data_IF_343679756462
#
_entry.id   IF_343679756462
#
_cell.length_a   1.000
_cell.length_b   1.000
_cell.length_c   1.000
_cell.angle_alpha   90.00
_cell.angle_beta   90.00
_cell.angle_gamma   90.00
#
_symmetry.space_group_name_H-M   'P 1'
#
loop_
_entity.id
_entity.type
_entity.pdbx_description
1 polymer ?
#
# COMPACT_ATOMS: atom_id res chain seq x y z
N UNK A 1 -2.73 -27.68 -22.26
CA UNK A 1 -1.84 -27.93 -20.96
C UNK A 1 -1.81 -26.25 -20.54
N UNK A 2 -2.19 -26.04 -19.18
CA UNK A 2 -1.38 -24.69 -18.76
C UNK A 2 -0.25 -24.87 -18.03
N UNK A 3 1.04 -24.53 -18.35
CA UNK A 3 2.55 -24.84 -17.96
C UNK A 3 2.44 -24.13 -16.42
N UNK A 4 2.48 -25.03 -15.71
CA UNK A 4 2.98 -24.41 -14.41
C UNK A 4 3.73 -23.42 -14.13
N UNK A 5 3.32 -21.97 -13.70
CA UNK A 5 4.57 -20.91 -13.89
C UNK A 5 4.89 -20.87 -12.56
N UNK A 6 6.47 -21.05 -12.21
CA UNK A 6 7.06 -20.77 -10.84
C UNK A 6 7.31 -19.36 -11.27
N UNK A 7 7.38 -18.74 -9.87
CA UNK A 7 7.80 -17.15 -9.94
C UNK A 7 9.40 -17.11 -9.79
N UNK A 8 10.10 -18.49 -9.19
CA UNK A 8 11.44 -18.43 -9.23
C UNK A 8 11.96 -19.16 -9.83
N UNK A 9 12.96 -18.98 -10.67
CA UNK A 9 13.99 -20.15 -11.15
C UNK A 9 14.23 -20.93 -10.30
N UNK A 10 14.63 -22.55 -10.38
CA UNK A 10 15.09 -23.27 -9.66
C UNK A 10 16.53 -23.22 -9.91
N UNK A 11 17.37 -22.25 -9.15
CA UNK A 11 18.82 -21.90 -8.81
C UNK A 11 19.03 -21.82 -7.30
N UNK A 12 20.18 -22.99 -7.69
CA UNK A 12 20.78 -23.02 -6.34
C UNK A 12 21.71 -22.01 -6.28
N UNK A 13 21.98 -20.75 -5.34
CA UNK A 13 22.85 -20.10 -5.25
C UNK A 13 24.36 -20.98 -3.64
N UNK A 14 25.53 -20.83 -4.38
CA UNK A 14 26.31 -21.38 -3.58
C UNK A 14 27.30 -20.02 -2.97
N UNK A 15 27.54 -20.11 -1.64
CA UNK A 15 28.36 -18.74 -1.17
C UNK A 15 29.54 -19.53 -0.79
N UNK A 16 31.17 -18.67 -1.76
CA UNK A 16 31.88 -19.71 -0.87
C UNK A 16 32.29 -19.66 0.67
N UNK A 17 33.06 -20.43 0.86
CA UNK A 17 33.36 -20.78 2.35
C UNK A 17 34.50 -19.25 2.57
N UNK A 18 35.16 -19.11 1.44
CA UNK A 18 36.55 -17.98 2.08
C UNK A 18 36.35 -16.93 0.90
N UNK A 19 36.90 -15.97 1.12
CA UNK A 19 37.13 -14.80 0.12
C UNK A 19 35.60 -14.30 -0.73
N UNK A 20 34.76 -14.13 0.01
CA UNK A 20 33.43 -13.53 -0.08
C UNK A 20 33.40 -12.13 -0.23
N UNK A 21 33.69 -11.24 -1.77
CA UNK A 21 33.71 -9.70 -1.84
C UNK A 21 32.05 -9.44 -2.26
N UNK A 22 32.41 -7.95 -2.45
CA UNK A 22 31.32 -7.20 -3.57
C UNK A 22 31.17 -8.04 -4.81
N UNK A 23 32.38 -8.31 -5.36
CA UNK A 23 32.13 -8.75 -7.08
C UNK A 23 31.70 -10.54 -6.72
N UNK A 24 31.70 -11.05 -6.05
CA UNK A 24 31.48 -12.24 -6.05
C UNK A 24 29.72 -12.68 -5.46
N UNK A 25 29.25 -11.24 -4.67
CA UNK A 25 28.36 -10.54 -4.77
C UNK A 25 27.11 -10.10 -6.41
N UNK A 26 28.11 -9.56 -6.57
CA UNK A 26 27.13 -9.07 -7.69
C UNK A 26 27.53 -10.40 -8.96
N UNK A 27 28.72 -10.84 -9.36
CA UNK A 27 28.54 -12.43 -9.89
C UNK A 27 27.04 -12.77 -9.58
N UNK A 28 26.93 -13.30 -8.13
CA UNK A 28 25.70 -14.27 -7.90
C UNK A 28 24.23 -13.33 -8.05
N UNK A 29 23.87 -11.92 -8.07
CA UNK A 29 22.78 -11.24 -8.31
C UNK A 29 22.48 -11.03 -9.69
N UNK A 30 23.45 -10.62 -10.62
CA UNK A 30 23.47 -10.69 -12.13
C UNK A 30 23.85 -11.82 -12.98
N UNK A 31 24.20 -13.55 -12.93
CA UNK A 31 24.42 -14.19 -13.40
C UNK A 31 23.92 -14.33 -14.94
N UNK A 32 22.56 -13.53 -14.96
CA UNK A 32 21.71 -13.74 -16.74
C UNK A 32 21.65 -11.98 -16.87
N UNK A 33 22.20 -11.34 -16.61
CA UNK A 33 21.99 -10.01 -16.46
C UNK A 33 23.22 -9.63 -17.52
N UNK A 34 22.93 -8.20 -18.43
CA UNK A 34 23.38 -7.64 -18.99
C UNK A 34 24.66 -6.55 -17.96
N UNK A 35 23.92 -5.67 -17.45
CA UNK A 35 24.59 -4.98 -16.18
C UNK A 35 25.25 -5.70 -15.41
N UNK A 36 25.87 -5.20 -14.85
CA UNK A 36 26.87 -6.19 -13.49
C UNK A 36 27.12 -5.20 -12.62
N UNK A 37 26.57 -4.48 -12.08
CA UNK A 37 26.87 -3.27 -10.90
C UNK A 37 25.65 -3.30 -9.54
N UNK A 38 25.60 -3.47 -8.77
CA UNK A 38 24.83 -2.75 -7.59
C UNK A 38 25.65 -1.65 -7.04
N UNK A 39 25.46 -0.55 -7.26
CA UNK A 39 26.78 0.20 -6.21
C UNK A 39 25.65 1.13 -5.26
N UNK A 40 24.31 0.93 -5.09
CA UNK A 40 23.19 1.18 -4.05
C UNK A 40 23.32 0.04 -3.38
N UNK A 41 23.54 -0.81 -3.74
CA UNK A 41 23.71 -2.22 -2.17
C UNK A 41 25.10 -2.32 -2.01
N UNK A 42 26.20 -2.00 -2.34
CA UNK A 42 27.41 -1.91 -1.72
C UNK A 42 27.58 -0.55 -0.92
N UNK A 43 26.85 0.34 -1.19
CA UNK A 43 26.81 1.18 0.13
C UNK A 43 25.95 0.98 1.40
N UNK A 44 24.79 0.34 0.87
CA UNK A 44 24.10 0.09 2.04
C UNK A 44 24.46 -1.25 2.55
N UNK A 45 25.59 -1.91 2.56
CA UNK A 45 26.61 -2.97 3.03
C UNK A 45 27.51 -2.35 3.76
N UNK A 46 28.15 -1.58 3.14
CA UNK A 46 29.41 -1.08 3.72
C UNK A 46 28.90 -0.02 5.35
N UNK A 47 27.59 0.01 5.24
CA UNK A 47 26.60 1.26 6.74
C UNK A 47 26.15 0.13 7.35
N UNK A 48 26.31 -1.28 7.10
CA UNK A 48 25.97 -2.10 8.02
C UNK A 48 26.76 -2.19 9.48
N UNK A 49 26.59 -2.52 10.77
CA UNK A 49 26.83 -3.04 11.89
C UNK A 49 27.32 -4.34 11.89
N UNK A 50 27.31 -5.14 10.97
CA UNK A 50 27.52 -6.61 11.54
C UNK A 50 27.54 -7.09 9.38
N UNK A 51 28.86 -7.94 9.55
CA UNK A 51 29.08 -8.72 8.61
C UNK A 51 28.17 -9.00 7.83
N UNK A 52 28.05 -8.69 6.21
CA UNK A 52 27.11 -8.76 5.54
C UNK A 52 27.28 -10.18 4.67
N UNK A 53 28.69 -10.44 4.61
CA UNK A 53 29.21 -11.29 3.81
C UNK A 53 29.31 -12.59 4.02
N UNK A 54 29.28 -13.04 5.50
CA UNK A 54 29.07 -13.97 6.18
C UNK A 54 27.78 -14.16 7.44
N UNK A 55 27.19 -13.27 7.55
CA UNK A 55 26.81 -13.18 8.51
C UNK A 55 24.78 -13.17 8.02
N UNK A 56 24.91 -12.65 6.44
CA UNK A 56 23.73 -12.57 6.09
C UNK A 56 23.61 -13.03 4.87
N UNK A 57 24.63 -12.80 3.82
CA UNK A 57 24.41 -13.38 2.26
C UNK A 57 24.55 -14.84 2.36
N UNK A 58 24.93 -15.72 3.09
CA UNK A 58 24.72 -16.92 3.11
C UNK A 58 22.98 -17.50 3.40
N UNK A 59 22.81 -16.95 4.31
CA UNK A 59 21.10 -17.15 4.86
C UNK A 59 20.28 -16.59 3.71
N UNK A 60 20.60 -15.42 3.47
CA UNK A 60 19.58 -15.32 1.49
C UNK A 60 20.14 -16.06 0.90
N UNK A 61 20.72 -16.58 0.56
CA UNK A 61 21.37 -17.58 -0.73
C UNK A 61 20.45 -18.98 -0.30
N UNK A 62 20.40 -19.28 1.04
CA UNK A 62 19.78 -20.52 1.29
C UNK A 62 18.15 -20.69 1.28
N UNK A 63 17.90 -19.19 1.52
CA UNK A 63 16.49 -19.26 1.38
C UNK A 63 16.43 -19.20 -0.23
N UNK A 64 17.08 -18.54 -0.72
CA UNK A 64 16.61 -18.18 -2.57
C UNK A 64 16.55 -19.55 -3.03
N UNK A 65 17.49 -20.56 -2.41
CA UNK A 65 17.82 -22.14 -2.68
C UNK A 65 16.86 -23.23 -2.09
N UNK A 66 15.81 -22.81 -1.21
CA UNK A 66 15.05 -23.66 -0.70
C UNK A 66 14.09 -23.90 -1.49
N UNK A 67 14.32 -24.76 -2.30
CA UNK A 67 13.05 -25.08 -3.14
C UNK A 67 11.44 -25.47 -2.81
N UNK A 68 11.68 -25.99 -1.83
CA UNK A 68 10.79 -26.74 -0.55
C UNK A 68 9.43 -25.33 -0.59
N UNK A 69 9.95 -24.21 -0.85
CA UNK A 69 9.27 -23.33 -0.74
C UNK A 69 8.70 -22.60 -1.55
N UNK A 70 8.62 -23.24 -3.05
CA UNK A 70 8.37 -23.32 -4.27
C UNK A 70 7.13 -23.70 -4.62
N UNK A 71 6.41 -22.60 -4.95
CA UNK A 71 4.72 -22.55 -5.66
C UNK A 71 4.37 -21.73 -6.65
N UNK A 72 3.97 -22.82 -7.13
CA UNK A 72 3.04 -22.30 -8.20
C UNK A 72 2.25 -20.76 -8.39
N UNK A 73 2.60 -19.97 -8.93
CA UNK A 73 1.80 -18.82 -9.52
C UNK A 73 -0.17 -19.37 -9.27
N UNK A 74 -0.82 -18.67 -8.31
CA UNK A 74 -2.07 -18.39 -8.24
C UNK A 74 -2.35 -17.44 -8.38
N UNK A 75 -2.58 -16.87 -9.98
CA UNK A 75 -2.84 -15.24 -9.93
C UNK A 75 -4.58 -15.20 -9.83
N UNK A 76 -4.45 -13.88 -9.10
CA UNK A 76 -5.99 -13.26 -8.95
C UNK A 76 -6.15 -12.20 -9.91
N UNK A 77 -7.69 -12.92 -11.32
CA UNK A 77 -7.55 -12.45 -12.11
C UNK A 77 -8.53 -11.19 -12.20
N UNK A 78 -8.73 -10.44 -13.20
CA UNK A 78 -9.89 -9.37 -13.38
C UNK A 78 -11.03 -10.30 -13.11
N UNK A 79 -12.27 -9.12 -12.40
CA UNK A 79 -13.55 -10.01 -12.67
C UNK A 79 -13.64 -11.61 -12.19
N UNK A 80 -12.95 -11.72 -10.74
CA UNK A 80 -13.25 -13.16 -10.11
C UNK A 80 -12.60 -12.72 -8.71
N UNK A 81 -13.40 -13.11 -7.96
CA UNK A 81 -13.02 -12.57 -6.31
C UNK A 81 -12.20 -14.01 -5.81
N UNK A 82 -11.38 -14.15 -5.56
CA UNK A 82 -10.58 -15.27 -5.39
C UNK A 82 -9.16 -14.83 -3.81
N UNK A 83 -8.42 -15.90 -3.56
CA UNK A 83 -7.71 -15.81 -2.78
C UNK A 83 -6.20 -16.40 -2.45
N UNK A 84 -5.34 -16.21 -2.72
CA UNK A 84 -4.18 -17.15 -2.40
C UNK A 84 -3.47 -16.92 -1.06
N UNK A 85 -3.09 -17.33 -0.59
CA UNK A 85 -2.50 -17.54 0.84
C UNK A 85 -1.03 -18.06 0.88
N UNK A 86 0.24 -17.22 1.37
CA UNK A 86 1.61 -17.73 1.56
C UNK A 86 2.39 -18.15 2.92
N UNK A 87 3.07 -18.72 3.14
CA UNK A 87 3.74 -18.33 4.32
C UNK A 87 4.92 -17.73 4.53
N UNK A 88 4.68 -17.10 5.68
CA UNK A 88 6.31 -16.06 5.60
C UNK A 88 7.31 -16.58 4.97
N UNK A 89 7.88 -18.21 5.43
CA UNK A 89 8.92 -18.94 5.01
C UNK A 89 8.96 -18.74 3.51
N UNK A 90 7.49 -18.79 2.17
CA UNK A 90 7.41 -18.64 1.29
C UNK A 90 7.06 -16.94 0.74
N UNK A 91 7.31 -16.31 1.62
CA UNK A 91 7.35 -15.08 1.44
C UNK A 91 8.95 -14.47 0.90
N UNK A 92 9.48 -14.92 2.23
CA UNK A 92 11.26 -14.77 2.30
C UNK A 92 12.26 -15.64 1.10
N UNK A 93 11.77 -17.08 0.82
CA UNK A 93 12.07 -17.42 -0.71
C UNK A 93 11.80 -16.64 -1.64
N UNK A 94 10.55 -16.37 -2.01
CA UNK A 94 10.52 -15.04 -3.40
C UNK A 94 11.76 -13.93 -3.32
N UNK A 95 10.91 -13.22 -1.85
CA UNK A 95 11.90 -12.05 -1.35
C UNK A 95 13.37 -12.55 -2.18
N UNK A 96 13.71 -13.28 -1.45
CA UNK A 96 15.24 -13.42 -1.97
C UNK A 96 15.76 -13.84 -2.86
N UNK A 97 14.58 -14.52 -3.53
CA UNK A 97 14.91 -14.84 -4.95
C UNK A 97 14.42 -13.43 -5.39
N UNK A 98 13.96 -12.41 -5.21
CA UNK A 98 14.38 -11.24 -6.43
C UNK A 98 15.26 -10.26 -5.92
N UNK A 99 15.80 -10.31 -4.95
CA UNK A 99 17.30 -10.15 -4.37
C UNK A 99 18.37 -10.30 -5.43
N UNK A 100 18.24 -11.71 -5.79
CA UNK A 100 19.26 -12.31 -6.62
C UNK A 100 18.56 -12.09 -8.11
N UNK A 101 17.57 -11.24 -8.23
CA UNK A 101 17.18 -10.79 -9.90
C UNK A 101 16.95 -12.34 -10.59
N UNK A 102 16.26 -13.08 -9.45
CA UNK A 102 16.08 -14.52 -9.91
C UNK A 102 14.58 -14.86 -10.37
N UNK A 103 13.79 -13.77 -10.47
CA UNK A 103 12.29 -14.37 -10.73
C UNK A 103 11.74 -13.67 -11.83
N UNK A 104 10.57 -14.51 -12.35
CA UNK A 104 10.20 -14.64 -13.17
C UNK A 104 8.90 -13.70 -13.27
N UNK A 105 8.16 -12.99 -14.61
CA UNK A 105 7.39 -12.18 -14.36
C UNK A 105 6.08 -13.36 -14.07
N UNK A 106 5.51 -12.53 -13.17
CA UNK A 106 4.08 -12.85 -13.11
C UNK A 106 3.06 -11.83 -13.82
N UNK A 107 2.46 -10.72 -13.44
CA UNK A 107 1.21 -9.47 -13.83
C UNK A 107 2.14 -8.61 -13.61
N UNK A 108 2.95 -8.31 -12.47
CA UNK A 108 4.05 -7.49 -12.50
C UNK A 108 6.02 -8.28 -11.96
N UNK A 109 6.98 -7.45 -11.85
CA UNK A 109 8.07 -7.80 -11.46
C UNK A 109 8.51 -7.53 -9.96
N UNK A 110 9.09 -8.16 -9.19
CA UNK A 110 9.59 -8.08 -7.84
C UNK A 110 11.24 -8.12 -7.96
N UNK A 111 11.69 -8.11 -8.87
CA UNK A 111 13.18 -8.29 -9.16
C UNK A 111 13.75 -6.48 -8.52
N UNK A 112 14.64 -6.79 -7.55
CA UNK A 112 15.23 -5.50 -7.40
C UNK A 112 16.11 -4.37 -8.75
N UNK A 113 15.77 -4.56 -9.53
CA UNK A 113 16.76 -3.92 -10.78
C UNK A 113 16.68 -2.63 -11.15
N UNK A 114 15.63 -2.13 -10.31
CA UNK A 114 15.48 -0.84 -10.14
C UNK A 114 16.06 -0.09 -8.99
N UNK A 115 16.21 -0.36 -7.93
CA UNK A 115 16.86 -0.32 -6.77
C UNK A 115 18.64 -0.34 -7.02
N UNK A 116 18.95 -1.47 -7.49
CA UNK A 116 20.46 -1.87 -7.79
C UNK A 116 21.02 -0.31 -8.78
N UNK A 117 20.92 -0.51 -9.64
CA UNK A 117 21.62 0.37 -11.07
C UNK A 117 21.76 1.74 -11.27
N UNK A 118 20.76 2.38 -10.64
CA UNK A 118 20.74 3.85 -10.39
C UNK A 118 21.55 4.74 -9.39
N UNK A 119 22.99 4.80 -9.66
CA UNK A 119 24.18 4.83 -8.93
C UNK A 119 23.38 6.10 -8.05
N UNK A 120 23.73 6.00 -6.75
CA UNK A 120 23.62 6.95 -5.41
C UNK A 120 22.00 7.50 -5.24
N UNK A 121 21.05 6.95 -5.65
CA UNK A 121 19.79 7.21 -5.39
C UNK A 121 19.24 7.13 -4.29
N UNK A 122 19.16 8.13 -3.52
CA UNK A 122 18.68 8.37 -2.35
C UNK A 122 17.46 7.29 -1.47
N UNK A 123 16.88 7.38 -2.51
CA UNK A 123 15.77 6.61 -1.92
C UNK A 123 15.55 5.09 -2.54
N UNK A 124 16.39 4.53 -3.10
CA UNK A 124 16.85 3.44 -3.80
C UNK A 124 17.10 2.90 -2.61
N UNK A 125 18.73 3.45 -2.31
CA UNK A 125 19.74 2.91 -0.89
C UNK A 125 18.44 2.82 0.43
N UNK A 126 17.72 3.81 0.68
CA UNK A 126 16.98 3.47 1.81
C UNK A 126 15.60 2.69 1.34
N UNK A 127 15.16 2.61 0.44
CA UNK A 127 14.30 0.96 0.08
C UNK A 127 15.26 -0.35 0.30
N UNK A 128 16.32 -0.06 0.05
CA UNK A 128 17.21 -1.11 0.35
C UNK A 128 17.83 -1.71 1.70
N UNK A 129 17.90 -0.57 2.21
CA UNK A 129 17.85 -0.99 3.89
C UNK A 129 16.44 -1.23 4.49
N UNK A 130 15.59 -1.01 3.83
CA UNK A 130 14.76 -1.84 4.50
C UNK A 130 14.08 -3.24 4.26
N UNK A 131 14.39 -3.40 3.01
CA UNK A 131 14.79 -5.34 2.51
C UNK A 131 15.84 -5.89 3.59
N UNK A 132 17.00 -5.51 2.99
CA UNK A 132 18.04 -5.58 3.74
C UNK A 132 18.08 -6.01 5.68
N UNK A 133 17.05 -4.75 6.28
CA UNK A 133 16.61 -5.17 7.77
C UNK A 133 15.54 -6.08 8.13
N UNK A 134 14.40 -6.19 6.93
CA UNK A 134 13.25 -7.79 6.88
C UNK A 134 14.30 -8.96 6.46
N UNK A 135 15.00 -9.38 5.73
CA UNK A 135 16.45 -10.19 5.86
C UNK A 135 16.90 -10.67 6.96
N UNK A 136 17.53 -9.56 7.56
CA UNK A 136 18.08 -9.69 8.93
C UNK A 136 16.99 -10.18 10.54
N UNK A 137 16.14 -9.24 10.24
CA UNK A 137 15.26 -9.63 11.58
C UNK A 137 14.71 -11.01 11.21
N UNK A 138 14.71 -11.34 10.09
CA UNK A 138 13.79 -12.83 9.67
C UNK A 138 14.70 -14.09 10.00
N UNK A 139 15.83 -13.69 10.00
CA UNK A 139 17.20 -14.32 10.31
C UNK A 139 16.98 -14.72 11.60
N UNK A 140 16.96 -13.71 12.29
CA UNK A 140 16.97 -13.66 14.14
C UNK A 140 15.80 -14.54 14.46
N UNK A 141 14.61 -14.47 13.58
CA UNK A 141 13.26 -15.50 13.96
C UNK A 141 12.76 -16.65 13.67
N UNK A 142 14.11 -17.11 12.71
CA UNK A 142 13.78 -18.69 12.31
C UNK A 142 12.79 -19.74 12.92
N UNK A 143 12.63 -20.73 12.22
CA UNK A 143 11.06 -21.33 12.78
C UNK A 143 10.19 -20.83 13.62
N UNK A 144 9.65 -19.43 14.03
CA UNK A 144 9.20 -19.24 15.09
C UNK A 144 7.51 -18.64 14.66
N UNK A 145 7.95 -17.67 13.30
CA UNK A 145 7.35 -17.28 12.42
C UNK A 145 6.83 -17.92 10.87
N UNK A 146 7.45 -18.71 10.51
CA UNK A 146 7.52 -19.72 9.08
C UNK A 146 6.34 -19.97 8.83
N UNK A 147 5.08 -20.31 9.58
CA UNK A 147 4.11 -20.38 9.35
C UNK A 147 3.48 -19.14 9.10
N UNK A 148 3.08 -18.21 9.42
CA UNK A 148 2.13 -17.36 9.61
C UNK A 148 1.90 -17.16 7.95
N UNK A 149 0.38 -16.61 8.04
CA UNK A 149 0.06 -16.65 6.79
C UNK A 149 -0.17 -15.16 6.35
N UNK A 150 0.06 -14.73 4.73
CA UNK A 150 -0.01 -14.00 4.18
C UNK A 150 -1.12 -14.29 3.30
N UNK A 151 -2.20 -13.54 3.48
CA UNK A 151 -3.31 -13.88 2.37
C UNK A 151 -3.50 -12.86 1.72
N UNK A 152 -3.35 -12.49 0.19
CA UNK A 152 -3.72 -12.13 -0.67
C UNK A 152 -5.24 -11.52 -1.34
N UNK A 153 -6.76 -11.11 -1.41
CA UNK A 153 -7.44 -11.17 -1.49
C UNK A 153 -8.13 -10.36 -2.36
N UNK A 154 -8.66 -10.64 -3.53
CA UNK A 154 -9.37 -9.28 -4.74
C UNK A 154 -10.45 -10.13 -4.80
N UNK A 155 -11.21 -8.92 -4.66
CA UNK A 155 -13.00 -8.54 -4.29
C UNK A 155 -13.35 -7.79 -5.58
N UNK A 156 -14.06 -8.88 -6.19
CA UNK A 156 -15.16 -7.51 -7.24
C UNK A 156 -16.45 -7.42 -6.11
N UNK A 157 -16.98 -6.30 -6.75
CA UNK A 157 -17.68 -5.70 -5.99
C UNK A 157 -18.93 -5.17 -6.86
N UNK A 158 -19.90 -5.90 -7.16
CA UNK A 158 -20.63 -5.66 -8.46
C UNK A 158 -22.37 -5.68 -7.87
N UNK A 159 -22.51 -6.45 -6.99
CA UNK A 159 -23.94 -6.60 -6.49
C UNK A 159 -24.26 -5.62 -5.24
N UNK A 160 -23.75 -4.83 -4.37
CA UNK A 160 -24.01 -4.49 -3.09
C UNK A 160 -23.43 -3.06 -2.77
N UNK A 161 -23.15 -2.10 -3.69
CA UNK A 161 -22.84 -0.90 -3.33
C UNK A 161 -24.28 -0.43 -2.70
N UNK A 162 -24.14 0.68 -2.18
CA UNK A 162 -25.26 1.85 -1.54
C UNK A 162 -26.06 2.32 -2.70
N UNK A 163 -27.31 3.03 -2.68
CA UNK A 163 -27.75 3.87 -3.20
C UNK A 163 -27.65 4.98 -2.68
N UNK A 164 -26.26 5.93 -2.98
CA UNK A 164 -26.04 7.13 -2.64
C UNK A 164 -26.94 7.91 -2.35
N UNK A 165 -28.36 7.95 -3.40
CA UNK A 165 -28.93 9.43 -3.41
C UNK A 165 -30.16 8.84 -2.35
N UNK A 166 -30.37 7.93 -1.73
CA UNK A 166 -31.11 7.26 -0.53
C UNK A 166 -30.71 7.16 0.61
N UNK A 167 -29.49 7.36 1.26
CA UNK A 167 -28.50 6.77 2.12
C UNK A 167 -28.87 8.03 3.04
N UNK A 168 -29.77 7.86 3.96
CA UNK A 168 -30.60 8.73 4.87
C UNK A 168 -29.45 8.80 6.07
N UNK A 169 -28.44 7.98 6.19
CA UNK A 169 -27.45 7.84 7.69
C UNK A 169 -27.37 9.35 7.84
N UNK A 170 -27.28 10.07 9.25
CA UNK A 170 -26.29 10.94 9.48
C UNK A 170 -25.30 10.99 9.42
N UNK A 171 -24.26 12.11 9.21
CA UNK A 171 -22.59 12.39 9.35
C UNK A 171 -22.34 12.85 10.89
N UNK A 172 -21.70 12.03 11.77
CA UNK A 172 -21.22 12.22 12.93
C UNK A 172 -20.25 12.67 13.34
N UNK A 173 -19.50 13.68 14.00
CA UNK A 173 -18.31 13.96 13.81
C UNK A 173 -17.63 13.20 14.97
N UNK A 174 -18.34 12.40 15.92
CA UNK A 174 -17.66 11.61 16.97
C UNK A 174 -17.44 10.65 16.54
N UNK A 175 -17.53 9.82 14.59
CA UNK A 175 -17.22 8.87 13.99
C UNK A 175 -15.65 9.13 13.49
N UNK A 176 -15.58 10.08 12.51
CA UNK A 176 -14.37 10.66 11.72
C UNK A 176 -13.57 11.49 13.08
N UNK A 177 -12.13 11.06 13.28
CA UNK A 177 -11.29 11.61 13.56
C UNK A 177 -9.58 11.93 12.55
N UNK A 178 -9.76 13.09 12.92
CA UNK A 178 -9.36 13.77 12.17
C UNK A 178 -7.09 14.39 12.36
N UNK A 179 -6.07 14.18 11.89
CA UNK A 179 -5.09 14.11 12.67
C UNK A 179 -4.08 14.06 11.81
N UNK A 180 -2.80 15.16 12.22
CA UNK A 180 -1.69 15.20 11.36
C UNK A 180 -0.39 14.07 11.26
N UNK A 181 -0.29 13.67 12.33
CA UNK A 181 0.52 12.31 12.41
C UNK A 181 0.50 11.21 11.03
N UNK A 182 1.07 10.56 10.48
CA UNK A 182 1.52 9.45 10.03
C UNK A 182 0.33 8.58 10.14
N UNK A 183 -0.30 7.74 8.69
CA UNK A 183 -1.11 6.59 9.22
C UNK A 183 -0.76 5.84 10.33
N UNK A 184 -0.04 5.03 10.23
CA UNK A 184 1.06 3.78 10.95
C UNK A 184 1.48 4.47 12.43
N UNK A 185 1.17 5.67 12.53
CA UNK A 185 1.38 6.18 13.69
C UNK A 185 0.07 5.94 14.90
N UNK A 186 -1.22 5.81 14.55
CA UNK A 186 -2.35 5.28 14.88
C UNK A 186 -2.40 3.66 15.74
N UNK A 187 -2.02 3.51 16.65
CA UNK A 187 -1.67 2.67 18.00
C UNK A 187 -2.56 1.29 17.59
N UNK A 188 -4.04 1.94 17.33
CA UNK A 188 -4.95 1.25 17.73
C UNK A 188 -5.40 0.11 16.93
N UNK A 189 -5.21 0.76 15.71
CA UNK A 189 -5.34 0.31 14.25
C UNK A 189 -4.34 -1.09 13.56
N UNK A 190 -5.14 -2.08 13.07
CA UNK A 190 -4.63 -3.20 12.63
C UNK A 190 -4.61 -3.43 11.17
N UNK A 191 -5.12 -2.05 10.52
CA UNK A 191 -5.55 -1.95 9.05
C UNK A 191 -5.28 -0.60 8.70
N UNK A 192 -3.96 -0.35 7.28
CA UNK A 192 -4.00 0.52 6.56
C UNK A 192 -4.46 0.55 5.22
N UNK A 193 -5.28 1.85 5.32
CA UNK A 193 -5.04 2.04 3.71
C UNK A 193 -4.36 2.58 2.86
N UNK A 194 -4.08 1.44 1.84
CA UNK A 194 -3.07 1.48 0.35
C UNK A 194 -2.92 2.79 -0.80
N UNK A 195 -2.81 3.81 -1.07
CA UNK A 195 -3.24 4.33 -1.90
C UNK A 195 -3.17 4.08 -3.21
N UNK A 196 -3.38 2.76 -3.60
CA UNK A 196 -2.75 2.16 -4.62
C UNK A 196 -2.63 2.46 -5.87
N UNK A 197 -1.68 2.15 -6.84
CA UNK A 197 -1.76 2.29 -8.32
C UNK A 197 -2.66 0.84 -8.66
N UNK A 198 -3.50 0.84 -9.79
CA UNK A 198 -4.89 0.42 -10.30
C UNK A 198 -3.56 -0.76 -10.37
N UNK A 199 -2.26 -0.59 -11.29
CA UNK A 199 -1.17 -1.74 -11.58
C UNK A 199 -0.62 -1.56 -9.44
N UNK A 200 -1.17 -2.59 -8.76
CA UNK A 200 -0.91 -2.46 -7.51
C UNK A 200 1.49 -2.38 -8.09
N UNK A 201 1.83 -1.07 -7.17
CA UNK A 201 3.38 -0.54 -7.23
C UNK A 201 3.48 -0.49 -8.68
N UNK A 202 2.40 -0.02 -9.37
CA UNK A 202 2.88 -0.50 -10.87
C UNK A 202 3.34 -1.32 -11.78
N UNK A 203 3.23 -2.19 -10.95
CA UNK A 203 3.55 -3.65 -11.44
C UNK A 203 5.27 -4.18 -11.02
N UNK A 204 5.96 -2.82 -10.69
CA UNK A 204 7.33 -3.23 -10.43
C UNK A 204 7.82 -2.48 -9.34
N UNK A 205 8.79 -3.09 -8.33
CA UNK A 205 9.99 -2.35 -7.85
C UNK A 205 10.38 -1.56 -7.43
N UNK A 206 10.55 -0.05 -7.66
CA UNK A 206 10.81 1.03 -8.14
C UNK A 206 11.58 1.99 -7.18
N UNK A 207 12.41 3.16 -7.34
CA UNK A 207 13.08 3.91 -6.89
C UNK A 207 12.13 5.51 -5.95
N UNK A 208 10.49 4.72 -6.37
CA UNK A 208 10.06 5.77 -5.75
C UNK A 208 9.30 5.58 -4.34
N UNK A 209 9.02 6.71 -3.42
CA UNK A 209 8.21 6.42 -2.20
C UNK A 209 7.41 7.12 -1.84
N UNK A 210 6.60 7.41 -2.38
CA UNK A 210 5.30 7.79 -2.37
C UNK A 210 4.20 6.71 -0.79
N UNK A 211 3.48 7.08 -0.54
CA UNK A 211 2.52 6.40 0.81
C UNK A 211 2.59 4.88 0.42
N UNK A 212 2.05 4.39 -0.79
CA UNK A 212 2.14 2.65 -1.32
C UNK A 212 3.27 2.06 -1.27
N UNK A 213 4.59 2.84 -1.59
CA UNK A 213 5.94 2.09 -1.94
C UNK A 213 6.88 2.24 -0.63
N UNK A 214 6.24 3.48 0.47
CA UNK A 214 6.74 3.23 1.67
C UNK A 214 5.75 2.22 2.52
N UNK A 215 4.82 2.17 2.28
CA UNK A 215 4.08 0.96 3.47
C UNK A 215 4.42 -0.15 2.83
N UNK A 216 4.99 -1.07 1.79
CA UNK A 216 5.15 -2.09 1.77
C UNK A 216 6.68 -2.08 1.63
N UNK A 217 7.70 -0.97 1.82
CA UNK A 217 8.93 -1.47 2.25
C UNK A 217 8.91 -1.43 3.79
N UNK A 218 7.92 -0.88 4.43
CA UNK A 218 7.70 -1.20 5.77
C UNK A 218 7.43 -2.11 6.09
N UNK A 219 6.56 -3.30 5.21
CA UNK A 219 5.88 -4.59 4.96
C UNK A 219 6.55 -5.17 3.76
N UNK A 220 7.32 -5.88 3.50
CA UNK A 220 7.93 -6.56 2.57
C UNK A 220 7.14 -7.37 1.71
N UNK A 221 6.91 -8.21 2.69
CA UNK A 221 5.89 -9.27 1.98
C UNK A 221 4.38 -9.26 1.15
N UNK A 222 4.13 -7.67 1.50
CA UNK A 222 3.01 -7.07 0.41
C UNK A 222 3.54 -7.13 -1.04
N UNK A 223 5.08 -6.80 -1.18
CA UNK A 223 5.40 -7.09 -2.65
C UNK A 223 4.49 -8.27 -3.33
N UNK A 224 4.74 -9.54 -2.96
CA UNK A 224 3.98 -10.81 -3.51
C UNK A 224 2.81 -10.20 -3.92
N UNK A 225 1.56 -9.31 -3.62
CA UNK A 225 0.77 -8.96 -4.49
C UNK A 225 0.99 -8.18 -6.12
N UNK A 226 2.59 -7.30 -6.06
CA UNK A 226 2.42 -7.36 -7.58
C UNK A 226 2.89 -8.53 -8.41
N UNK A 227 2.93 -9.64 -7.89
CA UNK A 227 3.42 -11.04 -9.06
C UNK A 227 1.88 -11.72 -9.42
N UNK A 228 0.75 -11.38 -8.03
CA UNK A 228 -0.12 -12.54 -8.31
C UNK A 228 -1.59 -11.36 -8.85
N UNK A 229 -1.73 -10.03 -8.34
CA UNK A 229 -2.68 -9.06 -8.52
C UNK A 229 -2.87 -8.98 -10.11
N UNK A 230 -3.93 -9.17 -11.07
CA UNK A 230 -4.38 -8.03 -12.10
C UNK A 230 -4.20 -6.79 -12.10
N UNK A 231 -4.28 -6.24 -12.82
CA UNK A 231 -4.87 -4.59 -13.10
C UNK A 231 -6.07 -4.13 -12.18
N UNK A 232 -6.29 -3.54 -11.33
CA UNK A 232 -7.90 -3.44 -10.81
C UNK A 232 -8.57 -2.84 -11.84
N UNK A 233 -9.44 -3.34 -11.63
CA UNK A 233 -10.54 -2.68 -12.53
C UNK A 233 -11.53 -2.05 -11.18
N UNK A 234 -12.20 -0.60 -12.01
CA UNK A 234 -13.01 0.36 -11.00
C UNK A 234 -14.15 -0.55 -10.01
N UNK A 235 -14.85 -2.06 -10.17
CA UNK A 235 -15.42 -2.48 -9.58
C UNK A 235 -14.57 -3.63 -8.53
N UNK A 236 -13.17 -3.26 -8.37
CA UNK A 236 -12.12 -4.43 -7.56
C UNK A 236 -11.69 -3.73 -6.50
N UNK A 237 -11.33 -4.68 -5.55
CA UNK A 237 -10.03 -4.44 -4.62
C UNK A 237 -9.06 -4.89 -4.23
N UNK A 238 -8.33 -4.97 -3.75
CA UNK A 238 -7.11 -6.06 -2.69
C UNK A 238 -7.22 -5.71 -1.64
N UNK A 239 -7.06 -7.11 -0.50
CA UNK A 239 -7.21 -7.15 0.95
C UNK A 239 -5.40 -7.76 0.95
N UNK A 240 -4.62 -6.85 1.77
CA UNK A 240 -3.13 -7.68 2.03
C UNK A 240 -3.72 -8.31 3.71
N UNK A 241 -3.39 -9.31 3.83
CA UNK A 241 -3.61 -9.75 5.11
C UNK A 241 -2.74 -10.46 6.02
N UNK A 242 -2.23 -10.15 7.45
CA UNK A 242 -1.48 -10.72 8.17
C UNK A 242 0.19 -10.19 7.77
N UNK A 243 0.29 -8.94 6.92
CA UNK A 243 1.29 -8.76 6.57
C UNK A 243 2.45 -7.76 8.21
N UNK A 244 3.70 -8.64 7.92
CA UNK A 244 3.98 -7.88 9.09
C UNK A 244 5.12 -6.54 8.49
N UNK A 245 5.19 -5.47 9.34
CA UNK A 245 5.74 -4.90 9.35
C UNK A 245 7.03 -4.93 10.05
N UNK A 246 8.46 -4.75 9.75
CA UNK A 246 9.70 -4.50 9.83
C UNK A 246 10.18 -3.51 10.35
N UNK A 247 10.36 -2.82 9.67
CA UNK A 247 11.12 -1.09 10.17
C UNK A 247 10.28 -0.19 10.68
N UNK A 248 10.56 0.38 10.64
CA UNK A 248 10.57 2.14 10.87
C UNK A 248 11.01 2.98 9.94
N UNK A 249 10.44 4.34 10.09
CA UNK A 249 10.50 4.99 8.93
C UNK A 249 10.48 6.66 9.21
N UNK A 250 10.97 7.26 8.63
CA UNK A 250 10.48 8.80 8.61
C UNK A 250 10.80 9.29 7.50
N UNK A 251 9.91 10.46 7.07
CA UNK A 251 9.74 11.34 5.78
C UNK A 251 9.05 10.49 4.68
N UNK A 252 9.10 11.33 3.31
CA UNK A 252 7.79 10.84 2.56
C UNK A 252 8.84 11.51 1.18
N UNK A 253 8.60 10.78 -0.08
CA UNK A 253 9.68 11.03 -1.04
C UNK A 253 10.69 10.62 -1.24
N UNK A 254 11.78 12.07 -1.74
CA UNK A 254 12.65 12.40 -1.49
C UNK A 254 13.22 11.83 -0.24
N UNK A 255 12.66 12.78 0.22
CA UNK A 255 12.82 13.01 2.15
C UNK A 255 13.22 11.51 3.22
N UNK A 256 12.58 10.08 2.45
CA UNK A 256 12.70 8.80 3.03
C UNK A 256 13.47 8.10 3.33
N UNK A 257 13.55 8.42 4.64
CA UNK A 257 15.03 7.32 5.68
C UNK A 257 14.69 6.79 6.57
N UNK A 258 14.72 5.17 6.10
CA UNK A 258 14.84 4.49 7.02
C UNK A 258 15.64 4.19 8.42
N UNK A 259 14.60 4.30 9.65
CA UNK A 259 15.28 4.54 10.77
C UNK A 259 16.01 3.58 12.27
N UNK A 260 15.41 2.24 11.51
CA UNK A 260 16.31 0.93 11.96
C UNK A 260 14.60 -0.17 12.39
N UNK A 261 14.43 -0.96 13.10
CA UNK A 261 13.87 -2.26 13.35
C UNK A 261 12.40 -1.71 13.39
N UNK A 262 11.09 -2.18 13.52
CA UNK A 262 10.25 -1.59 14.37
C UNK A 262 9.73 -2.55 15.65
N UNK A 263 9.58 -1.97 16.55
CA UNK A 263 9.81 -2.25 17.85
C UNK A 263 8.91 -3.77 17.72
N UNK A 264 9.47 -4.77 18.58
CA UNK A 264 8.79 -5.35 18.73
C UNK A 264 7.77 -5.91 19.59
N UNK A 265 7.58 -5.01 21.08
CA UNK A 265 6.13 -4.36 21.58
C UNK A 265 5.01 -3.81 21.26
N UNK A 266 5.39 -3.39 19.71
CA UNK A 266 4.11 -2.65 19.52
C UNK A 266 2.94 -3.33 18.67
N UNK A 267 1.44 -3.12 19.11
CA UNK A 267 0.44 -4.19 19.28
C UNK A 267 -0.16 -4.28 17.23
N UNK A 268 0.35 -3.09 16.75
CA UNK A 268 0.32 -3.15 14.97
C UNK A 268 1.20 -4.01 14.49
N UNK A 269 1.73 -4.50 14.99
CA UNK A 269 3.34 -5.49 14.32
C UNK A 269 2.57 -6.41 12.88
N UNK A 270 1.52 -6.94 12.67
CA UNK A 270 0.87 -7.68 12.06
C UNK A 270 -0.09 -6.62 11.67
N UNK A 271 -0.30 -6.26 10.46
CA UNK A 271 -1.01 -5.64 9.86
C UNK A 271 -2.00 -5.86 8.74
N UNK A 272 -3.11 -6.10 8.56
CA UNK A 272 -3.91 -5.46 7.01
C UNK A 272 -3.89 -4.67 6.23
N UNK A 273 -3.54 -4.20 4.85
CA UNK A 273 -3.27 -3.56 3.71
C UNK A 273 -4.67 -3.32 3.04
N UNK A 274 -5.37 -2.61 2.57
CA UNK A 274 -6.48 -2.21 2.15
C UNK A 274 -6.59 -1.36 0.65
N UNK A 275 -5.96 -2.26 0.08
CA UNK A 275 -5.45 -1.52 -1.54
C UNK A 275 -6.57 -1.58 -2.25
N UNK A 276 -6.41 0.19 -2.40
CA UNK A 276 -7.33 0.83 -3.20
C UNK A 276 -7.04 1.90 -4.19
N UNK A 277 -7.67 1.82 -5.48
CA UNK A 277 -7.01 2.92 -6.25
C UNK A 277 -8.16 4.15 -6.42
N UNK A 278 -6.99 4.96 -6.62
CA UNK A 278 -7.94 6.09 -7.23
C UNK A 278 -8.22 6.72 -8.28
N UNK A 279 -9.29 7.32 -9.21
CA UNK A 279 -9.52 8.31 -9.94
C UNK A 279 -8.17 9.12 -10.72
N UNK A 280 -7.41 8.76 -11.81
CA UNK A 280 -6.44 9.60 -12.17
C UNK A 280 -6.99 11.24 -12.70
N UNK A 281 -8.11 11.53 -13.03
CA UNK A 281 -8.43 12.65 -13.69
C UNK A 281 -10.13 12.62 -13.51
N UNK A 282 -10.96 14.14 -13.87
CA UNK A 282 -12.32 13.97 -13.67
C UNK A 282 -12.32 13.87 -12.78
N UNK A 283 -12.20 14.32 -11.35
CA UNK A 283 -12.18 13.63 -10.28
C UNK A 283 -13.79 14.52 -9.74
N UNK A 284 -14.05 14.94 -10.13
CA UNK A 284 -15.57 15.99 -9.68
C UNK A 284 -16.51 15.09 -10.58
N UNK A 285 -15.89 15.38 -11.87
CA UNK A 285 -17.70 14.24 -12.80
C UNK A 285 -18.51 13.16 -12.15
N UNK A 286 -19.54 12.83 -12.65
CA UNK A 286 -20.48 12.17 -11.31
C UNK A 286 -20.43 10.91 -11.18
N UNK A 287 -19.76 10.11 -13.00
CA UNK A 287 -19.03 8.78 -12.75
C UNK A 287 -17.88 8.56 -12.06
N UNK A 288 -17.10 9.45 -11.60
CA UNK A 288 -15.54 9.63 -10.51
C UNK A 288 -15.85 9.63 -9.56
N UNK A 289 -17.15 10.40 -8.92
CA UNK A 289 -17.80 10.36 -7.62
C UNK A 289 -18.41 9.22 -7.17
N UNK A 290 -19.04 8.51 -8.03
CA UNK A 290 -19.89 7.30 -7.75
C UNK A 290 -18.65 5.93 -7.42
N UNK A 291 -17.63 6.06 -8.54
CA UNK A 291 -16.49 5.32 -8.34
C UNK A 291 -15.73 5.16 -7.50
N UNK A 292 -15.03 6.27 -7.18
CA UNK A 292 -14.07 6.30 -5.90
C UNK A 292 -15.07 5.95 -4.81
N UNK A 293 -16.23 6.43 -4.56
CA UNK A 293 -17.31 5.82 -3.03
C UNK A 293 -16.86 5.01 -2.68
N UNK A 294 -17.68 4.06 -4.25
CA UNK A 294 -18.13 2.59 -4.23
C UNK A 294 -16.64 1.68 -3.95
N UNK A 295 -15.35 2.11 -4.43
CA UNK A 295 -14.10 1.94 -4.25
C UNK A 295 -13.43 2.21 -2.53
N UNK A 296 -14.17 2.98 -1.86
CA UNK A 296 -13.71 3.44 -0.79
C UNK A 296 -14.32 2.44 0.20
N UNK A 297 -16.03 2.20 0.02
CA UNK A 297 -16.96 1.39 0.64
C UNK A 297 -16.46 -0.12 0.64
N UNK A 298 -16.24 -0.32 -0.84
CA UNK A 298 -15.62 -2.04 -0.92
C UNK A 298 -14.30 -2.40 -0.06
N UNK A 299 -13.63 -0.98 -0.12
CA UNK A 299 -12.45 -1.62 0.67
C UNK A 299 -12.78 -1.42 2.42
N UNK A 300 -13.47 -0.63 2.66
CA UNK A 300 -14.04 -0.33 4.04
C UNK A 300 -14.44 -1.51 4.54
N UNK A 301 -15.36 -2.06 3.93
CA UNK A 301 -16.58 -3.13 4.07
C UNK A 301 -16.31 -4.38 4.14
N UNK A 302 -15.17 -5.03 3.48
CA UNK A 302 -13.83 -5.77 3.69
C UNK A 302 -12.96 -5.59 4.76
N UNK A 303 -12.67 -4.87 5.09
CA UNK A 303 -12.07 -4.17 6.79
C UNK A 303 -12.38 -5.14 7.70
N UNK A 304 -11.13 -6.14 8.05
CA UNK A 304 -11.56 -6.86 8.98
C UNK A 304 -11.30 -6.15 10.71
N UNK A 305 -10.83 -4.67 10.63
CA UNK A 305 -10.70 -4.08 11.75
C UNK A 305 -12.17 -2.79 11.79
N UNK A 306 -12.67 -2.10 12.79
CA UNK A 306 -13.65 -1.69 12.73
C UNK A 306 -13.24 -0.16 12.66
N UNK A 307 -11.89 -0.20 13.04
CA UNK A 307 -11.07 0.72 12.93
C UNK A 307 -10.67 1.38 11.67
N UNK A 308 -10.68 1.91 10.36
CA UNK A 308 -10.23 2.40 8.89
C UNK A 308 -8.93 3.38 9.43
N UNK A 309 -8.37 3.92 9.53
CA UNK A 309 -7.08 4.40 9.26
C UNK A 309 -6.59 4.44 7.37
N UNK A 310 -6.89 6.05 7.20
CA UNK A 310 -6.60 6.93 5.44
C UNK A 310 -6.26 8.05 5.97
N UNK A 311 -6.06 8.61 4.89
CA UNK A 311 -5.80 10.10 4.38
C UNK A 311 -6.14 10.07 3.00
N UNK A 312 -4.95 11.26 2.83
CA UNK A 312 -5.43 11.81 1.36
C UNK A 312 -5.23 10.80 0.10
N UNK A 313 -5.82 10.18 0.02
CA UNK A 313 -5.85 8.73 -0.56
C UNK A 313 -6.21 9.56 -2.58
N UNK A 314 -5.71 9.95 -3.19
CA UNK A 314 -5.32 9.84 -4.43
C UNK A 314 -5.39 11.26 -4.58
N UNK A 315 -4.86 12.78 -4.41
CA UNK A 315 -4.74 13.82 -4.05
C UNK A 315 -3.26 14.56 -4.14
N UNK A 316 -2.04 13.29 -3.89
CA UNK A 316 -0.69 13.57 -4.20
C UNK A 316 -0.83 13.62 -6.03
N UNK A 317 0.25 12.71 -6.27
CA UNK A 317 0.93 12.21 -7.98
C UNK A 317 -0.73 12.48 -8.82
N UNK A 318 -1.97 11.78 -8.06
CA UNK A 318 -3.06 11.68 -8.89
C UNK A 318 -3.94 12.72 -8.97
N UNK A 319 -3.61 14.01 -8.34
CA UNK A 319 -4.15 15.26 -8.11
C UNK A 319 -6.01 15.32 -7.50
N UNK A 320 -6.02 14.57 -7.27
CA UNK A 320 -7.68 14.75 -6.49
C UNK A 320 -7.50 15.77 -5.16
N UNK A 321 -8.77 16.68 -5.33
CA UNK A 321 -8.86 17.63 -4.33
C UNK A 321 -9.05 16.57 -3.16
N UNK A 322 -8.88 16.72 -1.98
CA UNK A 322 -8.42 16.71 -0.24
C UNK A 322 -9.49 16.85 0.21
N UNK A 323 -10.40 17.95 -0.03
CA UNK A 323 -11.88 17.75 0.27
C UNK A 323 -12.90 16.67 0.14
N UNK A 324 -12.82 16.73 -1.21
CA UNK A 324 -13.97 15.81 -2.12
C UNK A 324 -13.33 14.49 -1.70
N UNK A 325 -12.07 14.05 -1.82
CA UNK A 325 -11.54 12.30 -1.56
C UNK A 325 -11.74 12.57 0.09
N UNK A 326 -11.76 13.12 0.85
CA UNK A 326 -12.71 13.69 2.10
C UNK A 326 -13.68 12.54 2.43
N UNK A 327 -14.51 13.67 1.91
CA UNK A 327 -16.30 13.57 1.57
C UNK A 327 -16.78 12.24 1.49
N UNK A 328 -15.66 11.78 0.24
CA UNK A 328 -16.00 10.34 -0.41
C UNK A 328 -15.65 9.54 1.00
N UNK A 329 -14.94 9.21 1.60
CA UNK A 329 -14.43 8.06 2.59
C UNK A 329 -15.28 8.53 3.78
N UNK A 330 -15.41 9.51 4.26
CA UNK A 330 -16.43 10.09 5.01
C UNK A 330 -18.15 9.42 4.44
N UNK A 331 -18.52 9.84 3.69
CA UNK A 331 -19.71 8.74 3.08
C UNK A 331 -19.48 7.39 3.43
N UNK A 332 -18.72 6.72 2.72
CA UNK A 332 -18.58 5.00 2.47
C UNK A 332 -18.37 4.65 3.78
N UNK A 333 -17.39 5.33 4.95
CA UNK A 333 -17.64 4.92 6.17
C UNK A 333 -18.83 4.90 6.88
N UNK A 334 -19.38 5.94 6.49
CA UNK A 334 -20.88 6.75 7.55
C UNK A 334 -22.01 5.73 7.01
N UNK A 335 -21.99 5.23 5.68
CA UNK A 335 -22.98 3.51 5.50
C UNK A 335 -22.71 2.78 6.18
N UNK A 336 -21.65 2.59 6.46
CA UNK A 336 -20.83 1.37 7.08
C UNK A 336 -20.87 1.68 8.61
N UNK A 337 -21.78 2.40 9.22
CA UNK A 337 -21.72 2.86 10.72
C UNK A 337 -21.80 1.44 11.19
N UNK A 338 -22.16 0.35 11.52
CA UNK A 338 -22.31 -0.90 11.61
C UNK A 338 -21.10 -1.95 12.10
N UNK A 339 -20.22 -1.88 11.16
CA UNK A 339 -18.86 -2.18 10.50
C UNK A 339 -17.66 -1.67 10.97
N UNK A 340 -18.07 -0.11 10.29
CA UNK A 340 -16.68 1.03 10.95
C UNK A 340 -17.66 1.99 11.83
N UNK A 341 -16.45 1.42 13.02
CA UNK A 341 -16.33 2.13 14.12
C UNK A 341 -16.27 3.53 14.15
N UNK A 342 -14.91 3.47 13.75
CA UNK A 342 -13.78 5.15 13.46
C UNK A 342 -13.17 5.35 12.27
N UNK A 343 -13.75 6.28 11.46
CA UNK A 343 -12.85 6.61 10.14
C UNK A 343 -12.05 7.76 10.54
N UNK A 344 -10.08 7.60 10.81
CA UNK A 344 -9.29 8.11 11.25
C UNK A 344 -8.34 8.41 10.02
N UNK A 345 -8.44 9.92 9.39
CA UNK A 345 -7.83 10.45 8.83
C UNK A 345 -6.79 11.08 8.90
N UNK A 346 -5.38 11.07 8.04
CA UNK A 346 -4.39 11.69 8.22
C UNK A 346 -3.98 12.50 7.29
N UNK A 347 -3.81 14.19 7.79
CA UNK A 347 -3.63 14.89 6.57
C UNK A 347 -2.13 15.22 6.32
N UNK A 348 -1.29 13.98 7.03
CA UNK A 348 0.14 14.00 6.68
C UNK A 348 1.13 15.26 6.87
N UNK A 349 1.35 15.85 8.26
CA UNK A 349 1.71 17.34 8.34
C UNK A 349 1.20 18.45 8.06
N UNK A 350 -0.19 18.63 7.65
CA UNK A 350 -1.00 19.67 7.59
C UNK A 350 -1.84 20.01 8.80
N UNK A 351 -1.96 20.39 9.38
CA UNK A 351 -2.72 21.28 11.03
C UNK A 351 -3.72 22.57 10.31
N UNK A 352 -3.59 22.77 8.84
CA UNK A 352 -4.46 23.50 8.57
C UNK A 352 -5.52 22.78 7.93
N UNK A 353 -5.25 21.90 7.49
CA UNK A 353 -6.34 20.67 6.84
C UNK A 353 -6.79 20.13 7.63
N UNK A 354 -5.93 19.33 8.90
CA UNK A 354 -6.92 19.17 9.94
C UNK A 354 -7.72 19.88 10.77
N UNK A 355 -7.47 21.46 10.99
CA UNK A 355 -8.24 21.95 11.37
C UNK A 355 -10.14 22.55 10.36
N UNK A 356 -9.74 22.60 9.21
CA UNK A 356 -10.54 23.03 8.03
C UNK A 356 -11.56 21.58 7.89
N UNK A 357 -11.30 20.28 8.24
CA UNK A 357 -11.56 19.31 7.77
C UNK A 357 -12.63 18.99 9.25
N UNK A 358 -12.24 18.97 10.40
CA UNK A 358 -12.69 19.27 11.88
C UNK A 358 -13.73 20.11 11.71
N UNK A 359 -13.42 21.03 11.41
CA UNK A 359 -14.81 22.72 11.19
C UNK A 359 -16.04 22.06 10.05
N UNK A 360 -15.45 21.03 9.45
CA UNK A 360 -16.20 20.88 7.93
C UNK A 360 -17.49 19.46 8.98
N UNK A 361 -16.98 18.76 9.94
CA UNK A 361 -17.32 17.42 10.23
C UNK A 361 -18.39 18.48 11.58
N UNK A 362 -17.83 18.98 12.42
CA UNK A 362 -19.18 19.96 13.18
C UNK A 362 -19.90 20.49 12.06
N UNK A 363 -20.13 20.82 11.50
CA UNK A 363 -20.97 22.13 10.49
C UNK A 363 -22.23 20.57 9.46
N UNK A 364 -21.55 19.67 9.15
CA UNK A 364 -22.21 18.81 8.51
C UNK A 364 -22.73 17.93 9.66
N UNK A 365 -22.61 17.97 10.68
CA UNK A 365 -23.31 17.24 11.98
C UNK A 365 -24.45 18.40 12.35
N UNK A 366 -23.66 19.60 12.79
CA UNK A 366 -24.89 20.54 12.97
C UNK A 366 -25.92 21.19 12.05
N UNK A 367 -25.97 21.00 11.28
CA UNK A 367 -27.22 21.29 10.40
C UNK A 367 -27.74 19.62 9.64
N UNK A 368 -27.43 18.47 10.24
CA UNK A 368 -27.77 16.69 10.15
C UNK A 368 -28.48 17.19 8.87
N UNK A 369 -26.80 16.79 8.04
CA UNK A 369 -26.43 16.50 6.64
C UNK A 369 -26.04 14.81 7.00
N UNK A 370 -27.08 14.36 6.04
CA UNK A 370 -26.77 13.13 5.29
C UNK A 370 -26.27 12.72 4.23
N UNK A 371 -25.25 11.69 4.39
CA UNK A 371 -24.45 10.97 3.35
C UNK A 371 -25.45 11.58 1.82
N UNK A 372 -26.83 11.31 1.67
CA UNK A 372 -27.49 11.27 0.61
C UNK A 372 -27.22 13.06 0.37
N UNK A 373 -27.32 13.99 1.51
CA UNK A 373 -27.43 15.50 1.37
C UNK A 373 -25.83 15.99 0.65
N UNK A 374 -24.64 15.59 1.02
CA UNK A 374 -23.29 15.56 0.89
C UNK A 374 -23.38 14.83 -0.38
N UNK A 375 -23.82 13.67 -1.23
CA UNK A 375 -23.77 13.36 -2.17
C UNK A 375 -24.20 14.07 -3.37
N UNK A 376 -25.49 14.52 -2.99
CA UNK A 376 -25.91 15.28 -4.01
C UNK A 376 -25.17 16.53 -4.06
N UNK A 377 -24.82 17.30 -2.81
CA UNK A 377 -23.84 18.44 -3.27
C UNK A 377 -22.77 18.40 -3.87
N UNK A 378 -21.63 16.69 -3.87
CA UNK A 378 -20.88 16.89 -5.07
C UNK A 378 -21.19 16.61 -6.51
N UNK A 379 -22.51 15.82 -6.76
CA UNK A 379 -23.09 16.02 -7.87
C UNK A 379 -23.69 17.24 -8.76
N UNK A 380 -24.49 18.11 -7.85
CA UNK A 380 -24.20 19.48 -8.18
C UNK A 380 -23.75 20.27 -8.86
N UNK A 381 -22.23 20.25 -8.10
CA UNK A 381 -20.86 20.52 -8.44
C UNK A 381 -20.57 20.07 -9.39
N UNK A 382 -20.54 18.90 -9.70
CA UNK A 382 -20.44 18.49 -10.74
C UNK A 382 -21.18 18.71 -12.15
N UNK A 383 -22.41 18.95 -11.89
CA UNK A 383 -23.35 19.48 -13.23
C UNK A 383 -23.32 20.98 -13.34
N UNK A 384 -23.31 21.72 -12.51
CA UNK A 384 -22.54 22.89 -13.18
C UNK A 384 -21.02 23.75 -13.78
N UNK A 385 -20.20 22.24 -13.66
CA UNK A 385 -19.67 22.38 -14.54
C UNK A 385 -19.64 23.02 -16.50
N UNK A 386 -20.52 22.24 -16.53
CA UNK A 386 -21.09 22.42 -17.86
C UNK A 386 -21.71 23.37 -18.32
N UNK A 387 -21.88 24.61 -17.68
CA UNK A 387 -23.13 25.80 -17.33
C UNK A 387 -22.08 27.07 -16.93
N UNK A 388 -21.13 26.95 -16.86
CA UNK A 388 -19.77 28.58 -16.64
C UNK A 388 -18.45 28.05 -16.86
N UNK A 389 -17.86 29.42 -17.31
CA UNK A 389 -16.92 29.36 -17.75
C UNK A 389 -15.66 29.38 -16.47
N UNK A 390 -16.20 29.43 -15.37
CA UNK A 390 -15.12 30.06 -13.85
C UNK A 390 -15.93 29.01 -12.87
N UNK A 391 -15.35 27.48 -12.77
CA UNK A 391 -15.88 26.97 -11.69
C UNK A 391 -15.75 27.70 -10.55
N UNK A 392 -16.17 27.57 -9.05
CA UNK A 392 -15.81 28.21 -7.72
C UNK A 392 -14.62 26.82 -6.96
N UNK A 393 -13.98 27.09 -6.20
CA UNK A 393 -13.20 26.26 -5.87
C UNK A 393 -14.52 25.31 -5.47
N UNK A 394 -14.04 23.73 -5.13
CA UNK A 394 -14.84 22.87 -4.32
C UNK A 394 -15.25 23.82 -2.96
N UNK A 395 -13.62 23.58 -2.15
CA UNK A 395 -14.43 24.30 -0.81
C UNK A 395 -14.96 25.57 -0.56
N UNK A 396 -14.74 26.23 -1.69
CA UNK A 396 -16.20 27.56 -1.24
C UNK A 396 -17.47 27.35 -1.88
N UNK A 397 -17.65 26.35 -2.60
CA UNK A 397 -19.08 25.82 -3.28
C UNK A 397 -19.40 24.52 -1.59
N UNK A 398 -18.75 24.29 -1.28
CA UNK A 398 -19.08 23.44 0.39
C UNK A 398 -19.48 24.45 0.79
N UNK A 399 -18.47 25.64 1.36
CA UNK A 399 -19.06 26.48 2.25
C UNK A 399 -20.20 27.35 2.48
N UNK A 400 -20.65 27.54 0.56
CA UNK A 400 -21.84 28.52 0.20
C UNK A 400 -22.99 27.35 0.15
N UNK A 401 -22.72 26.40 0.17
CA UNK A 401 -23.94 24.84 0.42
C UNK A 401 -23.90 24.32 2.15
N UNK A 402 -23.32 24.50 2.82
CA UNK A 402 -23.86 24.44 4.12
C UNK A 402 -24.12 25.71 5.28
N UNK A 403 -24.13 27.09 4.63
CA UNK A 403 -24.61 28.45 4.81
C UNK A 403 -26.23 28.58 4.23
N UNK A 404 -26.50 27.78 3.04
CA UNK A 404 -27.92 27.83 2.40
C UNK A 404 -28.46 26.79 2.82
N UNK A 405 -28.34 26.44 4.20
CA UNK A 405 -29.93 25.23 4.89
C UNK A 405 -29.51 25.33 6.19
#
# INVERSE_FOLDING_TARGET
MSSITYIAKQRTFIIPKENVTFQTLTDLVFIDKKYRSCPNLDIVIRQLNYDFYHDLLPIIAQWASDHTQSNPIKPLQVNVTARVTYTAAQARYLLANAFFLNTTKGYGCIDLIDLYHIPFDRVAIERLRCLIEYFHLSSQQQNNNDHREISIERYLYTEELPDWKKQLVPIQESKVNVFAERMESFEEANGFVDFANKQIHIHSITSSATQEEILFSCCPEAFLAILVCDTLRSDEIVILRGCKRFVDYRGYGEAFQFIGPYPNQNPTHIQDILVMDACLSNHFSRRHIDRDLGKAWAAFFKARDEIIVTGNWGCGVFGGDSMCKFLQQVCAATVLVDVVKTLNFSTYGDDRLVSKLKDLMKQLEKNKKTVADVYQMMVKYAENENRCSSRPAFSHYVHEWLNAT
#
